data_IF_789149926285
#
_entry.id   IF_789149926285
#
_cell.length_a   1.000
_cell.length_b   1.000
_cell.length_c   1.000
_cell.angle_alpha   90.00
_cell.angle_beta   90.00
_cell.angle_gamma   90.00
#
_symmetry.space_group_name_H-M   'P 1'
#
loop_
_entity.id
_entity.type
_entity.pdbx_description
1 polymer ?
#
# COMPACT_ATOMS: atom_id res chain seq x y z
N UNK A 1 2.15 -8.59 13.63
CA UNK A 1 1.28 -6.76 13.50
C UNK A 1 2.09 -5.68 13.80
N UNK A 2 2.59 -4.90 12.60
CA UNK A 2 3.90 -3.98 13.48
C UNK A 2 2.73 -2.39 12.70
N UNK A 3 3.95 -1.36 12.75
CA UNK A 3 3.50 -0.34 12.81
C UNK A 3 4.42 0.72 11.94
N UNK A 4 3.94 1.02 11.15
CA UNK A 4 4.74 1.72 9.83
C UNK A 4 4.46 3.10 9.61
N UNK A 5 5.20 4.13 9.66
CA UNK A 5 5.28 5.78 9.75
C UNK A 5 6.01 5.84 8.16
N UNK A 6 5.21 6.57 7.44
CA UNK A 6 6.25 6.84 5.94
C UNK A 6 5.72 8.41 5.43
N UNK A 7 6.86 9.41 5.76
CA UNK A 7 6.71 11.05 5.58
C UNK A 7 6.17 10.95 4.22
N UNK A 8 5.55 12.31 3.84
CA UNK A 8 5.32 12.69 2.53
C UNK A 8 6.35 12.32 0.94
N UNK A 9 5.60 11.80 0.35
CA UNK A 9 6.63 11.60 -0.89
C UNK A 9 7.14 10.41 -0.49
N UNK A 10 7.35 9.37 0.36
CA UNK A 10 7.80 8.33 1.04
C UNK A 10 6.77 7.22 -0.38
N UNK A 11 7.63 6.22 -0.45
CA UNK A 11 6.89 4.92 -1.20
C UNK A 11 6.55 3.64 -0.08
N UNK A 12 5.39 3.61 -0.13
CA UNK A 12 5.46 2.23 0.71
C UNK A 12 5.35 1.08 0.06
N UNK A 13 4.83 0.84 -1.24
CA UNK A 13 5.57 -0.50 -1.98
C UNK A 13 5.32 0.26 -3.07
N UNK A 14 6.14 -0.93 -4.56
CA UNK A 14 6.65 -0.27 -6.28
C UNK A 14 5.46 -1.29 -6.19
N UNK A 15 5.10 -1.11 -7.79
CA UNK A 15 4.85 -1.88 -8.87
C UNK A 15 6.00 -3.14 -9.06
N UNK A 16 5.49 -4.55 -8.86
CA UNK A 16 6.81 -5.77 -8.95
C UNK A 16 6.96 -6.36 -7.52
N UNK A 17 6.91 -5.33 -6.54
CA UNK A 17 7.11 -5.74 -5.23
C UNK A 17 6.49 -6.72 -4.58
N UNK A 18 7.46 -8.03 -3.79
CA UNK A 18 6.30 -8.55 -3.53
C UNK A 18 5.00 -8.53 -2.52
N UNK A 19 3.89 -8.94 -3.34
CA UNK A 19 2.92 -8.85 -2.09
C UNK A 19 2.52 -9.92 -0.34
N UNK A 20 3.42 -9.51 -0.17
CA UNK A 20 4.01 -9.92 1.16
C UNK A 20 2.95 -9.19 2.48
N UNK A 21 2.16 -8.26 2.04
CA UNK A 21 1.64 -7.38 3.41
C UNK A 21 0.50 -6.98 3.27
N UNK A 22 -0.29 -6.69 4.31
CA UNK A 22 -1.49 -6.03 3.80
C UNK A 22 -1.53 -4.54 4.77
N UNK A 23 -1.86 -3.51 4.45
CA UNK A 23 -1.89 -2.17 5.30
C UNK A 23 -3.23 -1.33 6.02
N UNK A 24 -3.13 -1.11 6.37
CA UNK A 24 -4.33 -0.49 7.17
C UNK A 24 -4.02 0.83 7.61
N UNK A 25 -4.52 2.31 6.81
CA UNK A 25 -4.35 3.27 7.26
C UNK A 25 -4.80 4.05 8.14
N UNK A 26 -4.21 4.84 8.98
CA UNK A 26 -4.54 4.75 10.30
C UNK A 26 -4.64 6.14 10.36
N UNK A 27 -3.98 7.06 9.58
CA UNK A 27 -3.67 8.43 9.45
C UNK A 27 -2.66 8.93 8.23
N UNK A 28 -3.58 10.16 7.35
CA UNK A 28 -2.96 10.59 6.51
C UNK A 28 -3.32 10.06 5.22
N UNK A 29 -3.00 10.53 4.09
CA UNK A 29 -3.26 10.18 2.73
C UNK A 29 -2.41 9.21 1.81
N UNK A 30 -2.55 8.38 1.00
CA UNK A 30 -1.89 7.91 0.14
C UNK A 30 -2.50 7.97 -1.24
N UNK A 31 -1.59 8.17 -2.45
CA UNK A 31 -1.98 7.74 -3.74
C UNK A 31 -1.61 6.49 -4.42
N UNK A 32 -2.36 6.20 -5.16
CA UNK A 32 -2.07 4.86 -5.56
C UNK A 32 -1.80 5.29 -7.32
N UNK A 33 -0.93 4.82 -7.73
CA UNK A 33 -0.22 4.75 -9.21
C UNK A 33 -0.02 3.83 -9.94
N UNK A 34 -0.22 4.08 -11.32
CA UNK A 34 0.18 2.94 -12.20
C UNK A 34 1.37 3.32 -13.33
N UNK A 35 1.66 2.33 -13.53
CA UNK A 35 2.51 2.84 -14.64
C UNK A 35 1.95 2.61 -16.10
N UNK A 36 2.28 3.78 -16.80
CA UNK A 36 1.26 4.01 -18.18
C UNK A 36 2.17 4.93 -19.32
N UNK A 37 2.61 3.78 -20.13
CA UNK A 37 3.54 4.82 -21.35
C UNK A 37 4.68 5.68 -20.89
N UNK A 38 5.25 5.06 -19.72
CA UNK A 38 6.52 5.35 -18.93
C UNK A 38 6.28 6.42 -18.06
N UNK A 39 5.36 6.52 -17.98
CA UNK A 39 4.47 7.75 -16.86
C UNK A 39 3.73 7.10 -15.49
N UNK A 40 3.91 7.75 -14.42
CA UNK A 40 2.73 6.91 -13.08
C UNK A 40 1.51 7.99 -13.51
N UNK A 41 0.66 7.28 -13.24
CA UNK A 41 -1.18 7.90 -13.15
C UNK A 41 -1.24 7.53 -11.92
N UNK A 42 -1.93 8.30 -11.23
CA UNK A 42 -2.57 8.48 -9.74
C UNK A 42 -4.28 7.83 -10.57
N UNK A 43 -4.35 6.32 -9.76
CA UNK A 43 -5.76 6.12 -10.23
C UNK A 43 -6.47 5.85 -8.82
N UNK A 44 -6.03 6.20 -7.82
CA UNK A 44 -7.27 6.44 -6.63
C UNK A 44 -5.96 7.09 -5.63
N UNK A 45 -7.06 7.55 -4.54
CA UNK A 45 -6.61 8.42 -3.40
C UNK A 45 -7.52 7.77 -1.72
N UNK A 46 -6.41 7.22 -1.26
CA UNK A 46 -6.59 6.45 0.16
C UNK A 46 -6.86 7.17 0.99
N UNK A 47 -7.95 7.38 1.92
CA UNK A 47 -7.90 8.31 3.67
C UNK A 47 -7.48 6.91 4.48
N UNK A 48 -7.99 7.69 5.83
CA UNK A 48 -8.00 7.21 7.09
C UNK A 48 -9.09 5.80 7.06
N UNK A 49 -8.75 4.75 7.31
CA UNK A 49 -9.56 3.51 7.19
C UNK A 49 -9.78 2.66 6.46
N UNK A 50 -8.84 3.27 5.22
CA UNK A 50 -8.58 2.30 4.12
C UNK A 50 -7.63 1.04 4.35
N UNK A 51 -8.26 0.23 3.70
CA UNK A 51 -6.78 -1.06 3.74
C UNK A 51 -6.73 -1.29 2.22
N UNK A 52 -5.50 -1.69 2.05
CA UNK A 52 -4.90 -1.72 0.89
C UNK A 52 -3.66 -3.00 0.75
N UNK A 53 -3.42 -3.55 -0.27
CA UNK A 53 -2.36 -4.20 -0.70
C UNK A 53 -2.94 -5.85 -0.05
N UNK A 54 -4.27 -6.17 -0.06
CA UNK A 54 -4.40 -7.35 0.22
C UNK A 54 -4.97 -8.06 -0.95
N UNK A 55 -4.91 -7.70 -2.39
CA UNK A 55 -5.13 -8.28 -3.48
C UNK A 55 -3.60 -8.54 -3.70
N UNK A 56 -2.53 -8.11 -3.77
CA UNK A 56 -1.16 -9.10 -4.00
C UNK A 56 -1.00 -10.33 -3.10
N UNK A 57 -1.75 -10.13 -1.64
CA UNK A 57 -1.16 -11.34 -0.70
C UNK A 57 -2.43 -12.16 -0.76
N UNK A 58 -3.94 -11.99 -1.53
CA UNK A 58 -4.66 -13.22 -1.57
C UNK A 58 -4.76 -13.93 -3.24
N UNK A 59 -3.90 -13.11 -4.07
CA UNK A 59 -3.49 -13.66 -5.19
C UNK A 59 -2.12 -14.36 -5.37
N UNK A 60 -1.09 -14.02 -4.33
CA UNK A 60 0.15 -14.92 -4.03
C UNK A 60 0.32 -13.78 -5.55
N UNK A 61 0.76 -12.68 -5.39
CA UNK A 61 1.07 -11.85 -7.14
C UNK A 61 1.68 -10.92 -6.09
N UNK A 62 2.38 -10.35 -7.75
CA UNK A 62 3.81 -9.07 -7.68
C UNK A 62 2.36 -8.39 -7.32
N UNK A 63 3.31 -6.78 -6.83
CA UNK A 63 2.16 -5.70 -6.42
C UNK A 63 2.07 -5.03 -7.74
N UNK A 64 0.90 -4.98 -8.10
CA UNK A 64 0.40 -4.04 -9.92
C UNK A 64 -0.03 -2.65 -9.58
N UNK A 65 0.50 -2.05 -8.49
CA UNK A 65 0.29 -0.39 -8.13
C UNK A 65 1.85 -0.51 -7.41
N UNK A 66 2.18 0.93 -7.61
CA UNK A 66 2.72 2.11 -6.31
C UNK A 66 1.78 2.41 -5.37
N UNK A 67 2.02 2.80 -4.35
CA UNK A 67 1.50 3.63 -3.21
C UNK A 67 2.43 4.57 -2.45
N UNK A 68 2.00 5.61 -2.64
CA UNK A 68 2.89 6.64 -2.32
C UNK A 68 2.28 7.30 -1.46
N UNK A 69 3.48 8.21 -0.10
CA UNK A 69 2.32 9.04 0.51
C UNK A 69 1.97 10.41 0.10
N UNK A 70 0.83 10.87 0.09
CA UNK A 70 1.01 12.14 0.25
C UNK A 70 0.63 13.40 1.10
N UNK A 71 0.43 12.63 2.11
CA UNK A 71 1.17 13.20 3.57
C UNK A 71 1.75 12.33 4.56
N UNK A 72 2.39 13.14 5.51
CA UNK A 72 2.93 11.84 6.55
C UNK A 72 1.86 10.99 7.30
N UNK A 73 2.30 9.52 7.01
CA UNK A 73 1.09 8.58 7.51
C UNK A 73 1.43 7.86 8.14
N UNK A 74 0.52 7.37 9.12
CA UNK A 74 0.61 5.89 9.99
C UNK A 74 -0.22 4.67 9.33
N UNK A 75 0.40 3.61 9.21
CA UNK A 75 -0.32 2.71 9.23
C UNK A 75 0.55 1.54 9.80
N UNK A 76 -1.05 0.06 9.72
CA UNK A 76 -0.61 -0.54 10.74
C UNK A 76 -0.55 -1.73 9.17
N UNK A 77 0.82 -2.55 9.71
CA UNK A 77 1.35 -3.78 8.53
C UNK A 77 0.65 -5.04 9.09
N UNK A 78 0.35 -6.18 8.24
CA UNK A 78 -0.35 -7.12 8.34
C UNK A 78 0.84 -8.01 7.41
N UNK A 79 1.22 -8.94 8.59
CA UNK A 79 1.96 -10.13 7.42
C UNK A 79 0.83 -11.02 7.05
N UNK A 80 1.42 -11.73 5.56
CA UNK A 80 0.10 -12.77 5.01
C UNK A 80 -0.04 -13.52 6.03
N UNK A 81 0.32 -14.18 6.72
CA UNK A 81 -0.01 -15.29 7.86
C UNK A 81 -0.57 -14.38 8.89
N UNK A 82 -0.65 -12.87 9.26
CA UNK A 82 -1.71 -12.25 10.09
C UNK A 82 -2.77 -12.15 9.32
N UNK A 83 -2.99 -11.82 8.42
CA UNK A 83 -4.10 -11.32 7.28
C UNK A 83 -4.89 -12.76 7.20
N UNK A 84 -4.63 -13.65 7.10
CA UNK A 84 -5.02 -15.31 6.15
C UNK A 84 -5.97 -15.79 7.94
N UNK A 85 -5.40 -15.39 8.88
CA UNK A 85 -6.11 -16.01 10.36
C UNK A 85 -6.69 -15.15 11.04
N UNK A 86 -6.80 -13.95 10.39
CA UNK A 86 -7.46 -12.63 11.56
C UNK A 86 -9.17 -13.01 11.31
#
# INVERSE_FOLDING_TARGET
MKERQVEIGGVIYREGDPGDAVFILQEGEVEILRQARGEDVRIAVLHQGAIFGEMGVLRDKPRSTTVRALSNTGMIVLSKDEFMTA
#
